data_IF_039013588389
#
_entry.id   IF_039013588389
#
_cell.length_a   1.000
_cell.length_b   1.000
_cell.length_c   1.000
_cell.angle_alpha   90.00
_cell.angle_beta   90.00
_cell.angle_gamma   90.00
#
_symmetry.space_group_name_H-M   'P 1'
#
loop_
_entity.id
_entity.type
_entity.pdbx_description
1 polymer ?
#
# COMPACT_ATOMS: atom_id res chain seq x y z
N UNK A 1 1.32 1.15 45.59
CA UNK A 1 1.01 1.77 44.49
C UNK A 1 1.85 0.32 43.47
N UNK A 2 1.91 -0.78 43.00
CA UNK A 2 3.25 -1.60 42.57
C UNK A 2 3.47 -1.11 41.19
N UNK A 3 4.55 -0.68 41.03
CA UNK A 3 5.22 -0.20 39.87
C UNK A 3 5.02 -1.79 38.72
N UNK A 4 4.38 -1.82 38.38
CA UNK A 4 4.58 -3.13 37.45
C UNK A 4 5.45 -2.85 36.12
N UNK A 5 6.79 -2.75 35.89
CA UNK A 5 7.27 -2.52 34.32
C UNK A 5 7.51 -3.64 33.44
N UNK A 6 6.32 -3.20 33.00
CA UNK A 6 5.61 -4.08 31.69
C UNK A 6 6.99 -3.97 31.04
N UNK A 7 7.68 -4.92 31.37
CA UNK A 7 9.15 -5.40 30.88
C UNK A 7 9.02 -6.17 29.54
N UNK A 8 8.43 -5.34 27.99
CA UNK A 8 8.18 -6.44 26.67
C UNK A 8 9.20 -7.36 27.11
N UNK A 9 8.48 -8.45 27.78
CA UNK A 9 10.08 -9.54 27.38
C UNK A 9 10.40 -10.00 26.00
N UNK A 10 10.74 -8.82 25.51
CA UNK A 10 11.78 -9.71 24.20
C UNK A 10 12.83 -10.27 24.42
N UNK A 11 12.86 -11.43 24.91
CA UNK A 11 13.86 -12.25 25.24
C UNK A 11 15.05 -12.69 24.07
N UNK A 12 15.00 -12.28 22.98
CA UNK A 12 15.67 -12.46 21.90
C UNK A 12 15.84 -11.20 20.95
N UNK A 13 16.99 -10.88 20.62
CA UNK A 13 16.87 -9.90 19.72
C UNK A 13 16.09 -10.49 18.30
N UNK A 14 16.35 -12.30 18.33
CA UNK A 14 16.20 -12.26 17.05
C UNK A 14 14.05 -11.82 17.09
N UNK A 15 13.37 -11.98 17.79
CA UNK A 15 12.22 -11.62 18.00
C UNK A 15 11.49 -10.49 17.56
N UNK A 16 12.58 -9.38 17.99
CA UNK A 16 12.50 -8.17 17.88
C UNK A 16 12.81 -8.26 16.12
N UNK A 17 14.01 -8.58 15.63
CA UNK A 17 14.39 -8.26 14.08
C UNK A 17 13.62 -9.15 13.50
N UNK A 18 12.67 -10.33 13.98
CA UNK A 18 11.30 -10.89 12.87
C UNK A 18 10.19 -9.98 12.60
N UNK A 19 9.79 -9.33 13.79
CA UNK A 19 8.67 -8.47 13.93
C UNK A 19 8.70 -7.39 13.31
N UNK A 20 9.78 -6.53 13.67
CA UNK A 20 10.83 -5.25 12.38
C UNK A 20 10.57 -5.85 10.99
N UNK A 21 11.10 -6.80 10.86
CA UNK A 21 11.04 -7.03 9.10
C UNK A 21 10.13 -7.84 8.81
N UNK A 22 8.51 -8.52 9.06
CA UNK A 22 7.26 -8.82 8.97
C UNK A 22 6.49 -7.04 8.86
N UNK A 23 6.78 -6.40 9.89
CA UNK A 23 6.23 -5.20 9.75
C UNK A 23 6.70 -4.29 8.22
N UNK A 24 7.63 -4.40 7.85
CA UNK A 24 8.56 -3.75 6.62
C UNK A 24 8.23 -4.07 5.53
N UNK A 25 7.95 -5.64 5.06
CA UNK A 25 8.20 -6.07 4.15
C UNK A 25 6.35 -5.87 3.93
N UNK A 26 5.45 -5.85 5.32
CA UNK A 26 4.03 -5.80 5.31
C UNK A 26 3.67 -4.37 4.38
N UNK A 27 4.45 -3.41 5.06
CA UNK A 27 4.18 -1.75 4.46
C UNK A 27 5.20 -1.51 2.78
N UNK A 28 5.79 -2.40 2.90
CA UNK A 28 6.39 -2.47 1.44
C UNK A 28 5.34 -3.34 0.30
N UNK A 29 4.87 -4.10 0.85
CA UNK A 29 3.63 -5.35 -0.06
C UNK A 29 2.58 -4.01 -0.16
N UNK A 30 2.20 -2.82 0.98
CA UNK A 30 1.26 -1.98 0.95
C UNK A 30 1.43 -1.19 0.05
N UNK A 31 2.51 -0.98 -0.13
CA UNK A 31 3.26 0.46 -1.13
C UNK A 31 3.01 0.22 -2.38
N UNK A 32 3.10 -1.18 -2.64
CA UNK A 32 4.10 -1.92 -4.04
C UNK A 32 2.21 -2.36 -4.54
N UNK A 33 1.19 -2.42 -3.62
CA UNK A 33 -0.16 -2.86 -4.05
C UNK A 33 -0.96 -1.63 -4.63
N UNK A 34 -0.51 -0.84 -3.62
CA UNK A 34 -1.56 0.22 -4.17
C UNK A 34 -0.97 1.20 -5.13
N UNK A 35 0.44 0.99 -5.89
CA UNK A 35 1.19 1.41 -7.00
C UNK A 35 0.46 0.93 -7.82
N UNK A 36 0.24 -0.58 -7.92
CA UNK A 36 -0.12 -1.78 -8.83
C UNK A 36 -1.85 -1.08 -9.26
N UNK A 37 -2.33 -1.32 -7.92
CA UNK A 37 -4.16 -0.58 -8.25
C UNK A 37 -3.82 0.99 -9.34
N UNK A 38 -2.74 2.06 -8.59
CA UNK A 38 -3.17 2.86 -9.27
C UNK A 38 -2.63 3.34 -10.87
N UNK A 39 -1.48 2.44 -11.44
CA UNK A 39 -1.42 2.10 -12.25
C UNK A 39 -2.28 1.41 -13.59
N UNK A 40 -2.95 0.15 -13.11
CA UNK A 40 -3.99 -0.61 -13.01
C UNK A 40 -5.22 0.48 -13.69
N UNK A 41 -5.51 1.20 -12.54
CA UNK A 41 -6.70 2.77 -12.51
C UNK A 41 -6.42 3.07 -14.01
N UNK A 42 -4.94 4.02 -14.09
CA UNK A 42 -4.87 5.06 -15.21
C UNK A 42 -4.54 4.40 -16.10
N UNK A 43 -4.57 2.78 -16.47
CA UNK A 43 -4.95 2.53 -17.94
C UNK A 43 -5.98 1.80 -17.87
N UNK A 44 -6.47 1.91 -16.93
CA UNK A 44 -8.42 1.11 -17.66
C UNK A 44 -8.90 2.68 -17.74
N UNK A 45 -8.94 3.68 -17.10
CA UNK A 45 -9.32 4.60 -17.36
C UNK A 45 -9.08 5.62 -18.85
N UNK A 46 -7.71 5.22 -19.29
CA UNK A 46 -7.22 5.63 -20.47
C UNK A 46 -7.67 4.69 -21.63
N UNK A 47 -8.37 3.53 -21.05
CA UNK A 47 -8.73 2.35 -22.01
C UNK A 47 -10.46 2.14 -22.42
N UNK A 48 -11.03 3.07 -21.27
CA UNK A 48 -12.25 3.58 -21.26
C UNK A 48 -12.61 4.44 -22.57
N UNK A 49 -11.80 5.59 -22.58
CA UNK A 49 -11.68 6.87 -23.48
C UNK A 49 -11.47 5.82 -24.66
N UNK A 50 -10.86 5.28 -24.93
CA UNK A 50 -11.04 5.06 -26.65
C UNK A 50 -11.56 4.39 -27.32
N UNK A 51 -12.05 4.64 -27.99
CA UNK A 51 -13.00 4.22 -29.46
C UNK A 51 -12.25 3.45 -30.30
N UNK A 52 -12.59 2.43 -30.01
CA UNK A 52 -11.49 1.12 -31.25
C UNK A 52 -12.67 0.78 -32.27
N UNK A 53 -12.40 0.53 -33.27
CA UNK A 53 -13.55 -0.17 -34.64
C UNK A 53 -12.05 -1.19 -35.03
N UNK A 54 -12.85 -1.79 -36.18
CA UNK A 54 -12.19 -2.63 -36.71
C UNK A 54 -12.16 -1.73 -38.52
N UNK A 55 -10.87 -1.30 -39.41
CA UNK A 55 -10.55 -0.84 -40.19
C UNK A 55 -9.19 -1.32 -41.15
N UNK A 56 -8.93 -0.99 -41.84
CA UNK A 56 -8.13 -1.96 -42.76
C UNK A 56 -7.27 -3.42 -42.12
N UNK A 57 -7.79 -3.92 -41.98
CA UNK A 57 -7.62 -5.71 -41.36
C UNK A 57 -6.59 -5.29 -40.06
N UNK A 58 -6.93 -4.52 -39.19
CA UNK A 58 -6.60 -4.33 -38.10
C UNK A 58 -7.56 -3.48 -37.21
N UNK A 59 -6.94 -3.14 -36.00
CA UNK A 59 -7.93 -2.86 -34.96
C UNK A 59 -7.42 -1.66 -34.25
N UNK A 60 -8.14 -0.63 -34.65
CA UNK A 60 -7.28 0.79 -34.79
C UNK A 60 -8.60 1.45 -33.73
N UNK A 61 -7.81 1.91 -32.51
CA UNK A 61 -8.27 2.47 -31.28
C UNK A 61 -7.99 4.17 -31.58
N UNK A 62 -9.28 5.00 -31.09
CA UNK A 62 -8.90 6.34 -31.10
C UNK A 62 -9.52 7.33 -30.09
N UNK A 63 -8.32 8.01 -29.39
CA UNK A 63 -8.99 8.60 -28.44
C UNK A 63 -10.06 9.77 -29.23
N UNK A 64 -11.19 10.24 -29.00
CA UNK A 64 -12.39 10.80 -29.21
C UNK A 64 -11.65 12.75 -28.96
N UNK A 65 -11.08 13.47 -29.61
CA UNK A 65 -10.65 14.47 -29.61
C UNK A 65 -11.78 15.05 -30.50
N UNK A 66 -11.64 16.45 -29.86
CA UNK A 66 -12.14 17.33 -31.37
C UNK A 66 -11.31 17.77 -32.57
N UNK A 67 -10.14 17.40 -31.80
CA UNK A 67 -9.41 18.25 -32.91
C UNK A 67 -8.23 16.54 -34.15
N UNK A 68 -8.28 17.21 -35.12
CA UNK A 68 -7.91 16.29 -35.89
C UNK A 68 -6.79 15.25 -36.10
N UNK A 69 -5.81 16.13 -35.09
CA UNK A 69 -4.53 15.44 -35.03
C UNK A 69 -4.44 14.19 -33.49
N UNK A 70 -5.89 13.69 -33.49
CA UNK A 70 -6.15 12.64 -32.43
C UNK A 70 -4.88 11.39 -32.36
N UNK A 71 -4.39 11.09 -31.15
CA UNK A 71 -3.22 9.46 -31.58
C UNK A 71 -4.36 8.48 -31.82
N UNK A 72 -4.13 7.88 -32.83
CA UNK A 72 -4.33 6.84 -33.23
C UNK A 72 -3.65 5.47 -33.11
N UNK A 73 -3.86 4.36 -32.39
CA UNK A 73 -3.08 3.16 -32.34
C UNK A 73 -3.61 2.03 -32.66
N UNK A 74 -2.73 1.39 -33.18
CA UNK A 74 -2.84 0.40 -34.34
C UNK A 74 -2.57 -0.65 -33.84
N UNK A 75 -3.29 -1.82 -33.80
CA UNK A 75 -2.95 -3.25 -33.32
C UNK A 75 -3.38 -4.00 -34.41
N UNK A 76 -2.14 -4.95 -34.71
CA UNK A 76 -2.12 -5.57 -35.91
C UNK A 76 -1.97 -7.11 -35.33
N UNK A 77 -2.36 -8.15 -36.15
CA UNK A 77 -2.21 -9.53 -35.48
C UNK A 77 -3.19 -9.71 -34.26
N UNK A 78 -4.59 -8.92 -34.58
CA UNK A 78 -5.35 -9.24 -33.45
C UNK A 78 -6.46 -9.75 -34.59
N UNK A 79 -7.67 -10.87 -34.00
CA UNK A 79 -8.73 -11.94 -34.36
C UNK A 79 -9.56 -10.79 -34.55
N UNK A 80 -10.03 -10.46 -33.13
CA UNK A 80 -10.98 -8.71 -32.93
C UNK A 80 -10.64 -8.06 -32.47
N UNK A 81 -10.83 -6.89 -32.86
CA UNK A 81 -10.98 -5.61 -31.63
C UNK A 81 -11.97 -5.69 -30.42
N UNK A 82 -12.54 -7.19 -30.43
CA UNK A 82 -13.00 -7.10 -28.76
C UNK A 82 -12.21 -8.46 -27.73
N UNK A 83 -11.09 -8.50 -27.97
CA UNK A 83 -10.04 -9.05 -27.22
C UNK A 83 -9.25 -7.94 -26.97
N UNK A 84 -9.44 -7.07 -27.94
CA UNK A 84 -8.15 -5.46 -26.60
C UNK A 84 -9.07 -5.06 -25.37
N UNK A 85 -10.48 -4.71 -26.27
CA UNK A 85 -10.98 -4.00 -25.83
C UNK A 85 -12.00 -4.26 -24.11
N UNK A 86 -11.90 -6.16 -24.69
CA UNK A 86 -12.86 -6.80 -23.78
C UNK A 86 -11.40 -7.19 -22.55
N UNK A 87 -11.03 -8.08 -23.34
CA UNK A 87 -9.97 -9.08 -22.37
C UNK A 87 -8.92 -8.64 -21.34
N UNK A 88 -8.55 -7.54 -21.82
CA UNK A 88 -7.35 -6.67 -21.46
C UNK A 88 -8.42 -5.93 -20.17
N UNK A 89 -9.29 -5.19 -20.42
CA UNK A 89 -10.13 -4.79 -19.42
C UNK A 89 -10.46 -5.52 -18.20
N UNK A 90 -10.65 -6.61 -18.59
CA UNK A 90 -11.42 -7.70 -17.64
C UNK A 90 -10.11 -7.94 -16.60
N UNK A 91 -8.69 -8.22 -17.44
CA UNK A 91 -7.53 -8.12 -16.67
C UNK A 91 -6.99 -7.27 -15.86
N UNK A 92 -7.17 -6.01 -16.64
CA UNK A 92 -6.58 -5.20 -15.74
C UNK A 92 -7.83 -4.95 -13.95
N UNK A 93 -9.00 -5.16 -13.92
CA UNK A 93 -10.11 -5.12 -12.97
C UNK A 93 -9.54 -6.49 -12.22
N UNK A 94 -9.61 -7.81 -12.88
CA UNK A 94 -8.83 -8.35 -11.93
C UNK A 94 -7.76 -8.22 -11.04
N UNK A 95 -6.48 -7.36 -11.96
CA UNK A 95 -5.29 -6.83 -10.92
C UNK A 95 -5.77 -5.82 -9.94
N UNK A 96 -6.88 -4.93 -10.52
CA UNK A 96 -7.14 -4.10 -9.60
C UNK A 96 -7.66 -4.50 -8.12
N UNK A 97 -8.39 -5.60 -8.74
CA UNK A 97 -9.18 -6.31 -7.16
C UNK A 97 -8.21 -7.19 -6.33
N UNK A 98 -7.56 -8.43 -7.19
CA UNK A 98 -6.46 -8.61 -6.43
C UNK A 98 -5.67 -8.01 -5.62
N UNK A 99 -4.66 -7.24 -5.92
CA UNK A 99 -4.19 -5.99 -5.56
C UNK A 99 -4.62 -5.38 -4.32
N UNK A 100 -6.29 -5.18 -4.68
CA UNK A 100 -6.58 -4.04 -3.30
C UNK A 100 -6.72 -4.88 -2.38
N UNK A 101 -6.87 -6.60 -2.61
CA UNK A 101 -7.30 -7.30 -1.42
C UNK A 101 -5.91 -7.48 -0.35
N UNK A 102 -5.02 -7.93 -1.35
CA UNK A 102 -3.64 -7.92 -0.76
C UNK A 102 -3.37 -6.80 -0.13
N UNK A 103 -3.13 -5.87 -0.51
CA UNK A 103 -3.31 -4.16 0.48
C UNK A 103 -3.99 -4.25 1.46
N UNK A 104 -5.52 -4.88 1.34
CA UNK A 104 -6.05 -4.87 2.39
C UNK A 104 -5.03 -5.93 3.59
N UNK A 105 -5.15 -6.77 3.26
CA UNK A 105 -4.19 -7.71 4.50
C UNK A 105 -3.19 -7.01 4.65
N UNK A 106 -2.06 -6.59 4.09
CA UNK A 106 -0.99 -6.03 4.59
C UNK A 106 -1.36 -4.82 4.85
N UNK A 107 -2.38 -4.09 5.20
CA UNK A 107 -2.78 -2.98 5.64
C UNK A 107 -3.01 -3.30 7.15
N UNK A 108 -3.68 -4.32 7.75
CA UNK A 108 -4.58 -4.99 8.85
C UNK A 108 -3.22 -5.59 9.44
N UNK A 109 -2.11 -6.47 8.77
CA UNK A 109 -1.16 -6.88 9.18
C UNK A 109 0.39 -5.37 10.27
N UNK A 110 -0.17 -4.70 9.03
CA UNK A 110 0.75 -3.60 9.68
C UNK A 110 -0.16 -2.78 10.91
N UNK A 111 -1.40 -2.58 10.40
CA UNK A 111 -2.45 -2.18 11.71
C UNK A 111 -2.25 -3.12 13.37
N UNK A 112 -2.16 -4.40 13.03
CA UNK A 112 -1.90 -5.26 14.17
C UNK A 112 -0.54 -5.66 15.26
N UNK A 113 0.25 -5.41 13.63
CA UNK A 113 1.76 -5.02 14.51
C UNK A 113 2.26 -4.09 15.13
N UNK A 114 1.30 -3.04 14.43
CA UNK A 114 1.57 -1.52 15.00
C UNK A 114 0.80 -1.43 16.51
N UNK A 115 -0.63 -1.60 16.46
CA UNK A 115 -1.03 -2.41 17.91
C UNK A 115 -0.65 -2.53 18.77
N UNK A 116 0.09 -3.80 18.48
CA UNK A 116 1.10 -4.85 19.14
C UNK A 116 2.50 -4.04 19.65
N UNK A 117 2.66 -2.81 19.24
CA UNK A 117 4.07 -2.24 20.00
C UNK A 117 3.49 -0.72 20.36
N UNK A 118 2.20 -0.35 19.64
CA UNK A 118 2.33 1.03 20.18
C UNK A 118 1.24 1.22 21.50
N UNK A 119 0.43 0.17 21.56
CA UNK A 119 -0.35 0.02 22.62
C UNK A 119 -0.07 -0.04 24.10
N UNK A 120 1.37 0.05 24.45
CA UNK A 120 2.01 -0.49 25.42
C UNK A 120 2.47 1.18 25.97
N UNK A 121 2.36 1.86 24.68
CA UNK A 121 3.18 3.61 25.06
C UNK A 121 2.36 4.28 25.66
N UNK A 122 1.02 4.24 26.12
CA UNK A 122 0.21 4.93 26.84
C UNK A 122 0.53 5.18 28.26
N UNK A 123 1.30 4.16 28.83
CA UNK A 123 1.69 3.80 30.30
C UNK A 123 3.26 4.78 30.57
N UNK A 124 3.87 4.90 29.79
CA UNK A 124 5.39 5.47 29.40
C UNK A 124 5.43 6.93 29.93
N UNK A 125 4.72 8.47 29.92
CA UNK A 125 4.68 8.97 29.91
C UNK A 125 5.06 9.23 31.63
N UNK A 126 6.18 8.58 32.21
CA UNK A 126 6.19 9.41 33.46
C UNK A 126 7.77 10.50 33.25
N UNK A 127 7.60 11.68 33.38
CA UNK A 127 8.34 12.49 33.20
C UNK A 127 8.88 12.33 34.75
N UNK A 128 10.13 11.02 34.50
CA UNK A 128 10.94 11.64 36.41
C UNK A 128 11.37 12.68 35.90
N UNK A 129 11.11 13.74 37.00
CA UNK A 129 11.37 15.07 37.15
C UNK A 129 12.49 14.94 38.15
N UNK A 130 14.01 15.40 36.89
CA UNK A 130 15.26 14.91 37.17
C UNK A 130 15.47 16.35 38.17
N UNK A 131 14.84 16.75 39.14
CA UNK A 131 15.09 17.45 40.07
C UNK A 131 14.81 17.47 41.77
N UNK A 132 15.65 16.67 42.07
CA UNK A 132 15.72 16.23 43.59
C UNK A 132 17.03 15.94 43.92
N UNK A 133 18.27 16.86 43.96
CA UNK A 133 19.36 16.38 44.27
C UNK A 133 19.53 18.06 45.00
N UNK A 134 19.89 18.16 45.77
CA UNK A 134 20.18 19.05 46.83
C UNK A 134 19.61 19.70 47.63
N UNK A 135 18.75 18.77 48.83
CA UNK A 135 18.40 19.67 50.07
C UNK A 135 19.06 19.53 51.23
N UNK A 136 20.50 19.89 51.74
CA UNK A 136 21.06 20.43 52.62
C UNK A 136 20.03 20.36 54.07
N UNK A 137 20.37 19.66 55.29
CA UNK A 137 20.69 19.72 56.21
C UNK A 137 21.39 18.94 57.37
N UNK A 138 22.02 19.72 57.89
CA UNK A 138 22.89 19.09 59.19
C UNK A 138 22.66 19.03 60.07
N UNK A 139 22.45 18.15 61.21
CA UNK A 139 22.26 18.93 62.68
C UNK A 139 23.12 17.36 63.64
N UNK A 140 24.12 17.76 64.12
CA UNK A 140 24.38 17.29 65.34
C UNK A 140 23.65 16.47 65.92
#
# INVERSE_FOLDING_TARGET
MLCVSYQVDERTCIQFAMKLLYFLLSAGGLTVCVLAVAFAAHHYSQLTQFSCGWALDACHCKLPSVEPLSRTFVYRDVTDCTSITGTFKLFLLIQMILNSLCGLLCLLACFVMWKHRYQVFYVGVRMCSLTASEGRQQKV
#
